data_IF_340721383542
#
_entry.id   IF_340721383542
#
_cell.length_a   1.000
_cell.length_b   1.000
_cell.length_c   1.000
_cell.angle_alpha   90.00
_cell.angle_beta   90.00
_cell.angle_gamma   90.00
#
_symmetry.space_group_name_H-M   'P 1'
#
loop_
_entity.id
_entity.type
_entity.pdbx_description
1 polymer ?
#
# COMPACT_ATOMS: atom_id res chain seq x y z
N UNK A 1 3.19 9.18 22.57
CA UNK A 1 4.05 8.70 21.93
C UNK A 1 4.68 8.36 20.90
N UNK A 2 5.70 9.49 21.68
CA UNK A 2 6.53 10.36 20.44
C UNK A 2 7.71 9.49 19.00
N UNK A 3 8.11 8.21 20.34
CA UNK A 3 9.44 7.64 19.48
C UNK A 3 8.80 6.49 17.96
N UNK A 4 7.09 6.34 18.12
CA UNK A 4 6.76 5.55 17.18
C UNK A 4 6.47 6.26 16.14
N UNK A 5 5.83 7.55 16.41
CA UNK A 5 5.47 8.62 15.61
C UNK A 5 7.19 9.03 14.55
N UNK A 6 8.19 9.20 15.56
CA UNK A 6 9.56 9.79 15.09
C UNK A 6 9.81 8.75 14.35
N UNK A 7 9.47 7.44 14.54
CA UNK A 7 9.99 6.12 13.60
C UNK A 7 9.12 5.85 12.56
N UNK A 8 8.16 5.74 12.19
CA UNK A 8 6.81 6.07 11.45
C UNK A 8 7.77 7.17 10.05
N UNK A 9 8.07 8.40 10.72
CA UNK A 9 8.65 9.63 9.95
C UNK A 9 9.65 9.06 9.22
N UNK A 10 10.38 8.29 10.16
CA UNK A 10 12.02 7.93 9.28
C UNK A 10 12.15 7.18 8.45
N UNK A 11 11.01 6.01 8.02
CA UNK A 11 10.30 5.13 7.17
C UNK A 11 9.81 6.10 6.04
N UNK A 12 8.83 6.84 6.35
CA UNK A 12 8.25 7.90 5.12
C UNK A 12 9.43 8.36 4.45
N UNK A 13 10.73 8.54 5.69
CA UNK A 13 11.21 9.56 4.69
C UNK A 13 12.29 8.70 3.98
N UNK A 14 12.77 7.29 4.24
CA UNK A 14 13.50 6.30 3.37
C UNK A 14 12.40 6.01 1.88
N UNK A 15 11.44 5.67 2.66
CA UNK A 15 10.39 5.57 1.15
C UNK A 15 10.44 6.46 -0.19
N UNK A 16 10.53 7.60 0.75
CA UNK A 16 10.22 8.96 0.10
C UNK A 16 11.73 9.35 -0.87
N UNK A 17 12.42 8.86 -0.68
CA UNK A 17 13.72 8.85 -1.52
C UNK A 17 13.95 7.77 -2.39
N UNK A 18 13.52 6.46 -1.91
CA UNK A 18 13.32 5.16 -2.76
C UNK A 18 12.44 5.63 -3.83
N UNK A 19 11.07 6.56 -3.51
CA UNK A 19 10.48 6.37 -4.45
C UNK A 19 10.40 7.69 -5.52
N UNK A 20 11.47 8.16 -4.89
CA UNK A 20 12.15 9.10 -6.02
C UNK A 20 13.03 8.62 -7.00
N UNK A 21 14.25 7.88 -6.69
CA UNK A 21 14.55 6.59 -7.67
C UNK A 21 13.69 5.91 -8.15
N UNK A 22 13.07 5.52 -7.90
CA UNK A 22 11.96 4.27 -8.44
C UNK A 22 11.42 5.35 -9.96
N UNK A 23 10.77 6.47 -9.40
CA UNK A 23 10.59 7.39 -10.48
C UNK A 23 11.04 7.75 -11.50
N UNK A 24 12.11 8.10 -11.44
CA UNK A 24 13.41 8.43 -11.76
C UNK A 24 13.87 6.86 -13.11
N UNK A 25 13.76 6.07 -12.32
CA UNK A 25 14.03 4.60 -13.27
C UNK A 25 12.86 4.59 -13.75
N UNK A 26 11.76 4.29 -13.65
CA UNK A 26 10.47 4.59 -14.27
C UNK A 26 10.59 5.33 -15.78
N UNK A 27 11.04 6.60 -15.29
CA UNK A 27 11.17 7.53 -16.76
C UNK A 27 11.98 7.56 -17.75
N UNK A 28 13.07 6.40 -17.42
CA UNK A 28 13.91 6.32 -18.07
C UNK A 28 13.64 4.94 -18.74
N UNK A 29 13.14 3.67 -17.97
CA UNK A 29 12.11 2.98 -18.37
C UNK A 29 11.29 2.80 -19.96
N UNK A 30 10.28 3.88 -19.37
CA UNK A 30 9.03 4.51 -20.39
C UNK A 30 9.86 5.26 -21.58
N UNK A 31 11.08 5.44 -21.42
CA UNK A 31 11.59 6.67 -22.74
C UNK A 31 12.03 5.68 -23.66
N UNK A 32 12.91 4.06 -22.58
CA UNK A 32 13.52 3.12 -23.53
C UNK A 32 12.78 2.25 -24.48
N UNK A 33 11.36 2.24 -23.54
CA UNK A 33 10.08 1.66 -24.54
C UNK A 33 9.40 1.88 -25.17
N UNK A 34 9.33 3.38 -25.37
CA UNK A 34 8.90 3.91 -26.18
C UNK A 34 9.75 4.02 -27.40
N UNK A 35 11.23 4.24 -27.61
CA UNK A 35 12.15 4.21 -28.70
C UNK A 35 11.72 2.65 -28.74
N UNK A 36 11.75 1.68 -28.38
CA UNK A 36 11.74 0.00 -28.51
C UNK A 36 10.35 -0.27 -29.65
N UNK A 37 9.53 0.52 -29.22
CA UNK A 37 8.12 -0.14 -29.60
C UNK A 37 8.12 1.27 -30.89
N UNK A 38 8.63 2.19 -30.87
CA UNK A 38 9.21 3.00 -32.53
C UNK A 38 9.53 2.15 -33.58
N UNK A 39 10.73 1.19 -33.01
CA UNK A 39 11.47 0.22 -33.65
C UNK A 39 10.77 -0.72 -34.55
N UNK A 40 9.87 -1.40 -33.60
CA UNK A 40 9.18 -2.58 -34.13
C UNK A 40 7.86 -1.87 -35.12
N UNK A 41 7.22 -0.66 -34.95
CA UNK A 41 6.16 0.24 -35.80
C UNK A 41 7.26 0.40 -36.89
N UNK A 42 8.24 0.66 -36.89
CA UNK A 42 9.19 1.01 -37.99
C UNK A 42 9.50 -0.53 -38.85
N UNK A 43 9.80 -1.34 -37.92
CA UNK A 43 10.23 -2.33 -38.93
C UNK A 43 9.30 -3.47 -39.66
N UNK A 44 7.90 -3.19 -38.77
CA UNK A 44 6.46 -3.60 -39.42
C UNK A 44 5.94 -2.92 -40.37
N UNK A 45 5.95 -1.51 -40.37
CA UNK A 45 6.00 -0.69 -41.65
C UNK A 45 6.76 -0.74 -43.09
N UNK A 46 7.99 -1.26 -42.37
CA UNK A 46 8.69 -1.85 -43.67
C UNK A 46 8.48 -2.95 -44.30
N UNK A 47 8.02 -4.17 -43.78
CA UNK A 47 7.08 -5.24 -43.91
C UNK A 47 8.11 -5.99 -43.49
N UNK A 48 8.91 -6.03 -42.39
CA UNK A 48 9.72 -7.12 -41.90
C UNK A 48 9.27 -7.94 -40.59
N UNK A 49 9.53 -9.27 -40.50
CA UNK A 49 8.35 -9.10 -39.39
C UNK A 49 9.22 -8.98 -37.84
N UNK A 50 9.61 -8.25 -37.36
CA UNK A 50 9.96 -7.36 -36.59
C UNK A 50 10.61 -8.31 -34.80
N UNK A 51 10.82 -9.47 -35.46
CA UNK A 51 11.51 -10.48 -34.28
C UNK A 51 12.12 -9.90 -33.28
N UNK A 52 13.39 -9.48 -33.64
CA UNK A 52 14.64 -8.23 -33.22
C UNK A 52 14.34 -7.50 -32.21
N UNK A 53 13.23 -6.93 -32.74
CA UNK A 53 12.80 -6.12 -31.97
C UNK A 53 11.51 -6.23 -30.82
N UNK A 54 10.60 -7.19 -31.85
CA UNK A 54 10.28 -7.64 -30.39
C UNK A 54 10.52 -8.59 -29.16
N UNK A 55 11.82 -9.14 -29.55
CA UNK A 55 12.97 -10.02 -28.49
C UNK A 55 13.63 -8.80 -27.59
N UNK A 56 13.54 -7.73 -28.29
CA UNK A 56 14.00 -6.92 -27.36
C UNK A 56 13.00 -5.89 -26.59
N UNK A 57 11.95 -5.68 -26.67
CA UNK A 57 11.24 -5.02 -26.28
C UNK A 57 10.54 -6.02 -24.85
N UNK A 58 10.61 -7.39 -25.04
CA UNK A 58 10.20 -9.04 -24.38
C UNK A 58 11.05 -8.34 -22.56
N UNK A 59 12.51 -8.19 -23.60
CA UNK A 59 13.90 -8.33 -22.56
C UNK A 59 14.00 -7.20 -21.90
N UNK A 60 12.98 -5.79 -22.18
CA UNK A 60 13.22 -4.52 -21.61
C UNK A 60 11.67 -4.86 -20.83
N UNK A 61 10.64 -5.14 -21.03
CA UNK A 61 9.76 -5.51 -19.95
C UNK A 61 10.31 -5.99 -19.14
N UNK A 62 11.22 -7.10 -18.28
CA UNK A 62 11.45 -7.88 -17.62
C UNK A 62 12.65 -7.43 -16.78
N UNK A 63 12.71 -5.88 -17.21
CA UNK A 63 13.76 -4.97 -16.34
C UNK A 63 12.81 -3.95 -15.84
N UNK A 64 11.68 -3.74 -15.69
CA UNK A 64 10.64 -2.95 -15.23
C UNK A 64 10.78 -2.64 -13.70
N UNK A 65 11.07 -1.72 -13.40
CA UNK A 65 11.44 -0.90 -12.24
C UNK A 65 10.19 -1.35 -11.01
N UNK A 66 10.24 -1.90 -9.94
CA UNK A 66 8.91 -2.34 -8.88
C UNK A 66 9.27 -0.81 -7.73
N UNK A 67 7.59 -0.85 -8.12
CA UNK A 67 7.50 0.47 -7.01
C UNK A 67 7.23 0.06 -5.56
N UNK A 68 8.45 0.79 -5.00
CA UNK A 68 8.26 0.49 -3.20
C UNK A 68 7.32 0.57 -2.93
N UNK A 69 7.27 -0.29 -1.76
CA UNK A 69 5.79 -0.26 -0.95
C UNK A 69 6.20 0.84 -0.08
N UNK A 70 4.54 1.64 -0.05
CA UNK A 70 4.65 2.79 1.20
C UNK A 70 4.92 2.07 2.50
N UNK A 71 5.74 2.45 3.42
CA UNK A 71 5.50 1.86 4.88
C UNK A 71 4.03 2.63 5.78
N UNK A 72 3.17 1.97 6.31
CA UNK A 72 2.05 2.93 6.10
C UNK A 72 1.88 1.76 7.56
N UNK A 73 2.21 2.26 8.63
CA UNK A 73 2.55 1.13 10.18
C UNK A 73 1.46 2.24 11.27
N UNK A 74 0.91 3.18 10.60
CA UNK A 74 0.52 3.46 12.22
C UNK A 74 -0.78 4.68 11.34
N UNK A 75 -2.56 3.90 11.47
CA UNK A 75 -3.51 4.42 11.84
C UNK A 75 -4.22 5.36 12.62
N UNK A 76 -4.46 6.01 12.90
CA UNK A 76 -5.23 7.36 13.61
C UNK A 76 -6.72 7.21 13.16
N UNK A 77 -7.07 8.07 12.33
CA UNK A 77 -8.43 8.03 11.62
C UNK A 77 -8.19 7.89 9.99
N UNK A 78 -8.99 6.47 9.65
CA UNK A 78 -9.19 5.54 8.50
C UNK A 78 -10.17 4.82 8.01
N UNK A 79 -11.03 5.29 6.48
CA UNK A 79 -11.57 4.38 6.66
C UNK A 79 -11.19 2.80 6.43
N UNK A 80 -12.32 2.21 6.81
CA UNK A 80 -12.21 0.36 6.36
C UNK A 80 -11.51 0.56 4.91
N UNK A 81 -11.92 1.51 3.96
CA UNK A 81 -10.98 0.65 2.38
C UNK A 81 -9.87 1.51 2.81
N UNK A 82 -9.73 2.23 3.43
CA UNK A 82 -8.02 2.71 3.27
C UNK A 82 -7.11 1.56 4.53
N UNK A 83 -8.05 1.30 5.22
CA UNK A 83 -7.20 -0.09 5.97
C UNK A 83 -7.19 -0.89 5.39
N UNK A 84 -7.55 -1.49 4.65
CA UNK A 84 -8.18 -2.95 3.61
C UNK A 84 -6.83 -2.45 2.87
N UNK A 85 -6.75 -1.80 2.25
CA UNK A 85 -6.11 -1.09 0.49
C UNK A 85 -4.74 -1.06 1.46
N UNK A 86 -4.50 -0.29 2.48
CA UNK A 86 -2.97 0.03 3.28
C UNK A 86 -2.43 -1.61 4.01
N UNK A 87 -3.59 -2.76 4.38
CA UNK A 87 -3.13 -3.97 4.83
C UNK A 87 -2.49 -4.99 3.73
N UNK A 88 -3.45 -4.62 1.91
CA UNK A 88 -3.07 -5.12 0.99
C UNK A 88 -1.74 -4.96 0.55
N UNK A 89 -1.27 -3.46 0.87
CA UNK A 89 0.15 -2.97 0.09
C UNK A 89 1.08 -3.84 1.36
N UNK A 90 0.79 -3.28 2.74
CA UNK A 90 1.74 -3.93 3.79
C UNK A 90 0.78 -4.19 5.10
N UNK A 91 0.92 -5.73 5.17
CA UNK A 91 0.22 -6.71 6.02
C UNK A 91 0.69 -6.26 7.63
N UNK A 92 1.76 -5.96 8.01
CA UNK A 92 1.71 -5.08 9.22
C UNK A 92 1.68 -3.79 9.39
N UNK A 93 0.61 -3.68 10.41
CA UNK A 93 0.76 -2.00 11.12
C UNK A 93 -0.36 -2.35 12.49
N UNK A 94 -0.40 -0.60 12.94
CA UNK A 94 -0.61 -0.82 14.15
C UNK A 94 -1.98 0.59 14.29
N UNK A 95 -2.82 0.44 14.52
CA UNK A 95 -3.89 1.78 14.85
C UNK A 95 -3.37 2.18 16.40
N UNK A 96 -2.88 3.32 16.50
CA UNK A 96 -1.79 3.53 17.51
C UNK A 96 -2.44 5.03 17.59
N UNK A 97 -3.00 5.55 18.93
CA UNK A 97 -3.37 6.98 19.04
C UNK A 97 -3.41 7.38 20.48
N UNK A 98 -2.61 8.63 21.05
CA UNK A 98 -2.53 8.96 21.98
C UNK A 98 -4.04 9.57 22.68
N UNK A 99 -5.16 9.62 21.92
CA UNK A 99 -6.74 10.07 21.71
C UNK A 99 -7.50 8.74 21.66
N UNK A 100 -7.79 7.93 22.04
CA UNK A 100 -8.66 6.98 21.72
C UNK A 100 -9.93 7.10 21.29
N UNK A 101 -10.35 8.49 21.86
CA UNK A 101 -11.87 8.78 21.40
C UNK A 101 -12.25 9.37 20.06
N UNK A 102 -11.17 9.30 18.98
CA UNK A 102 -10.83 9.57 18.07
C UNK A 102 -11.08 8.27 17.15
N UNK A 103 -10.70 6.91 17.72
CA UNK A 103 -10.85 5.33 17.27
C UNK A 103 -12.34 5.23 17.71
N UNK A 104 -12.63 5.44 18.62
CA UNK A 104 -13.87 5.03 19.27
C UNK A 104 -15.20 6.07 18.21
N UNK A 105 -14.46 6.83 18.14
CA UNK A 105 -15.86 7.57 16.88
C UNK A 105 -15.53 6.99 15.47
N UNK A 106 -14.38 7.00 14.98
CA UNK A 106 -14.15 6.07 13.56
C UNK A 106 -15.75 4.93 13.16
N UNK A 107 -15.41 4.71 11.96
CA UNK A 107 -16.58 3.92 11.40
C UNK A 107 -15.74 2.63 11.33
N UNK A 108 -14.73 2.68 11.88
CA UNK A 108 -13.31 0.79 11.80
C UNK A 108 -14.10 0.32 13.04
N UNK A 109 -14.33 0.70 14.20
CA UNK A 109 -15.07 -0.15 15.56
C UNK A 109 -16.37 -0.77 15.21
N UNK A 110 -17.29 -0.43 14.14
CA UNK A 110 -18.24 -1.06 13.65
C UNK A 110 -18.00 -2.62 12.94
N UNK A 111 -16.19 -2.75 12.52
CA UNK A 111 -16.33 -4.19 11.84
C UNK A 111 -15.46 -5.02 12.98
N UNK A 112 -15.97 -5.50 14.35
CA UNK A 112 -15.10 -6.21 15.35
C UNK A 112 -14.47 -7.81 14.51
N UNK A 113 -14.95 -8.44 13.97
CA UNK A 113 -15.06 -9.20 12.87
C UNK A 113 -13.74 -8.97 12.13
N UNK A 114 -13.37 -8.09 11.37
CA UNK A 114 -12.07 -7.45 10.90
C UNK A 114 -11.26 -7.49 11.67
N UNK A 115 -11.69 -6.69 12.72
CA UNK A 115 -10.08 -5.74 13.71
C UNK A 115 -9.80 -7.62 14.26
N UNK A 116 -10.69 -8.11 14.92
CA UNK A 116 -10.10 -9.55 15.17
C UNK A 116 -9.42 -10.47 14.65
N UNK A 117 -9.55 -10.54 12.99
CA UNK A 117 -8.69 -11.79 12.37
C UNK A 117 -7.82 -10.85 12.21
N UNK A 118 -7.60 -9.44 11.95
CA UNK A 118 -6.34 -8.74 11.59
C UNK A 118 -5.48 -8.75 13.30
N UNK A 119 -5.81 -8.42 14.47
CA UNK A 119 -4.88 -8.67 15.44
C UNK A 119 -4.38 -10.08 15.73
N UNK A 120 -5.24 -11.46 15.36
CA UNK A 120 -5.07 -12.71 15.32
C UNK A 120 -4.23 -13.47 14.22
N UNK A 121 -3.69 -12.57 12.89
CA UNK A 121 -3.18 -12.70 11.34
C UNK A 121 -3.97 -13.88 10.92
N UNK A 122 -5.23 -13.62 10.85
CA UNK A 122 -6.10 -14.57 10.22
C UNK A 122 -6.01 -13.56 8.96
N UNK A 123 -6.59 -14.85 7.72
CA UNK A 123 -6.81 -14.55 6.10
C UNK A 123 -8.51 -13.87 6.49
N UNK A 124 -8.35 -12.90 5.74
CA UNK A 124 -9.54 -12.30 5.39
C UNK A 124 -9.98 -11.88 4.14
N UNK A 125 -11.14 -12.22 3.16
CA UNK A 125 -11.33 -11.84 2.36
C UNK A 125 -12.79 -10.12 2.23
N UNK A 126 -11.57 -9.19 1.46
CA UNK A 126 -13.18 -8.42 1.83
C UNK A 126 -13.57 -7.74 0.29
N UNK A 127 -14.47 -7.48 0.05
CA UNK A 127 -15.20 -7.19 -1.62
C UNK A 127 -16.53 -6.38 -1.15
N UNK A 128 -16.63 -5.70 -2.36
CA UNK A 128 -17.26 -4.94 -3.09
C UNK A 128 -17.74 -5.12 -4.75
N UNK A 129 -18.50 -4.42 -5.13
CA UNK A 129 -18.51 -5.22 -6.73
C UNK A 129 -17.44 -4.89 -7.57
N UNK A 130 -16.89 -3.95 -7.40
CA UNK A 130 -15.24 -3.90 -8.20
C UNK A 130 -14.48 -3.86 -7.90
N UNK A 131 -13.98 -4.50 -6.02
CA UNK A 131 -12.92 -4.39 -5.24
C UNK A 131 -12.77 -5.60 -4.45
N UNK A 132 -11.81 -6.49 -5.07
CA UNK A 132 -11.55 -7.81 -4.16
C UNK A 132 -10.00 -7.56 -3.88
N UNK A 133 -10.34 -7.96 -2.18
CA UNK A 133 -9.25 -8.26 -1.37
C UNK A 133 -8.80 -9.42 -0.62
N UNK A 134 -7.87 -10.53 -1.04
CA UNK A 134 -7.76 -11.43 0.55
C UNK A 134 -6.52 -11.33 0.35
N UNK A 135 -6.44 -10.93 1.92
CA UNK A 135 -5.31 -9.97 3.03
C UNK A 135 -5.34 -10.80 3.94
N UNK A 136 -3.70 -11.51 4.57
CA UNK A 136 -3.34 -11.59 5.82
C UNK A 136 -2.72 -10.61 6.55
N UNK A 137 -3.63 -9.66 7.20
CA UNK A 137 -3.17 -8.98 8.49
C UNK A 137 -2.83 -9.04 9.58
N UNK A 138 -2.28 -8.17 10.23
CA UNK A 138 -1.04 -8.54 11.45
C UNK A 138 -1.03 -6.94 12.02
N UNK A 139 -2.37 -6.49 12.87
CA UNK A 139 -2.50 -5.27 13.22
C UNK A 139 -2.83 -4.97 14.44
N UNK A 140 -1.98 -4.45 15.13
CA UNK A 140 -1.83 -3.99 16.67
C UNK A 140 -2.34 -3.33 17.27
N UNK A 141 -3.38 -3.07 18.42
CA UNK A 141 -3.74 -1.79 18.69
C UNK A 141 -3.28 -1.08 20.11
N UNK A 142 -2.70 0.21 20.14
CA UNK A 142 -2.38 0.89 21.39
C UNK A 142 -3.10 2.10 21.55
N UNK A 143 -4.17 2.30 22.19
CA UNK A 143 -5.19 3.37 22.19
C UNK A 143 -5.01 3.84 23.51
N UNK A 144 -5.06 5.16 23.79
CA UNK A 144 -4.84 5.81 25.40
C UNK A 144 -6.04 6.56 25.29
N UNK A 145 -7.12 6.09 26.08
CA UNK A 145 -7.93 6.62 26.78
C UNK A 145 -8.24 7.29 28.08
N UNK A 146 -9.07 8.14 28.11
CA UNK A 146 -9.08 8.68 29.30
C UNK A 146 -10.52 8.42 29.97
N UNK A 147 -10.60 7.56 31.57
CA UNK A 147 -11.44 6.44 32.16
C UNK A 147 -12.96 7.19 31.84
N UNK A 148 -13.29 8.70 31.44
CA UNK A 148 -14.57 8.73 31.36
C UNK A 148 -15.18 8.61 29.74
N UNK A 149 -13.73 8.56 28.97
CA UNK A 149 -14.01 8.06 27.61
C UNK A 149 -14.57 6.91 27.22
N UNK A 150 -13.47 6.01 28.22
CA UNK A 150 -14.01 4.26 27.97
C UNK A 150 -14.89 3.92 28.68
N UNK A 151 -15.23 4.82 29.81
CA UNK A 151 -16.36 4.50 30.44
C UNK A 151 -18.23 4.50 29.48
N UNK A 152 -18.26 5.49 29.00
CA UNK A 152 -18.95 5.62 28.03
C UNK A 152 -19.10 5.23 27.20
N UNK A 153 -17.93 4.56 26.42
CA UNK A 153 -17.98 3.77 24.89
C UNK A 153 -18.27 2.09 25.32
N UNK A 154 -17.92 1.78 26.58
CA UNK A 154 -18.25 0.35 26.90
C UNK A 154 -19.92 -0.16 27.45
N UNK A 155 -20.71 1.30 28.12
CA UNK A 155 -22.24 1.18 28.17
C UNK A 155 -22.72 0.75 27.07
#
# INVERSE_FOLDING_TARGET
MNPCYEFADRLIQQYEERNKDYKTELQIWNTRQKALAANLRKAVNRGYPGEQEEEALRNHERNKPTRPVRPNFIYEDVSLKALVEGLNEHPEAGVISDEAVTFFRSYLKNYPGLLNKAWSGQPFDFGRADEKYHITPRLTFSLMSQPDVFTNYIK
#
